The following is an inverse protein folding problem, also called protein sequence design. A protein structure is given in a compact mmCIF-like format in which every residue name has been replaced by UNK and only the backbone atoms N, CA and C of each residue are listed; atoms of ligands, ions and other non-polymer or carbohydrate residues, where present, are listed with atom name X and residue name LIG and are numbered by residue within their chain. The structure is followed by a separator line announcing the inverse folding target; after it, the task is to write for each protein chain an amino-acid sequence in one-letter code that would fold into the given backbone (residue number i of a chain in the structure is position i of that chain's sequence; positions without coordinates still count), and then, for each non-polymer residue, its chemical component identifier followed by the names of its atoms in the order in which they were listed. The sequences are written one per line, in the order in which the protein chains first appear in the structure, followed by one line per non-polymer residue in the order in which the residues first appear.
data_IF_472307491254
#
_entry.id   IF_472307491254
#
_cell.length_a   1.000
_cell.length_b   1.000
_cell.length_c   1.000
_cell.angle_alpha   90.00
_cell.angle_beta   90.00
_cell.angle_gamma   90.00
#
_symmetry.space_group_name_H-M   'P 1'
#
loop_
_entity.id
_entity.type
_entity.pdbx_description
1 polymer ?
#
# COMPACT_ATOMS: atom_id res chain seq x y z
N UNK A 1 4.65 17.97 19.42
CA UNK A 1 4.23 16.31 18.56
C UNK A 1 2.98 16.39 18.60
N UNK A 2 2.27 17.20 17.89
CA UNK A 2 1.16 16.69 16.74
C UNK A 2 0.75 15.70 16.06
N UNK A 3 1.91 15.08 16.10
CA UNK A 3 1.68 13.56 14.69
C UNK A 3 1.76 12.64 16.14
N UNK A 4 2.10 12.54 17.54
CA UNK A 4 1.71 11.46 18.15
C UNK A 4 -0.10 11.00 18.79
N UNK A 5 -0.84 12.14 18.46
CA UNK A 5 -2.22 12.22 18.49
C UNK A 5 -3.18 12.41 17.11
N UNK A 6 -2.36 12.04 16.16
CA UNK A 6 -3.46 11.86 14.93
C UNK A 6 -3.79 10.32 14.70
N UNK A 7 -4.42 10.41 13.84
CA UNK A 7 -5.14 9.14 13.47
C UNK A 7 -4.86 9.19 11.92
N UNK A 8 -2.61 8.26 12.64
CA UNK A 8 -1.56 8.48 11.40
C UNK A 8 -1.41 7.04 12.23
N UNK A 9 -1.38 6.29 10.80
CA UNK A 9 -0.78 4.34 11.01
C UNK A 9 0.49 4.31 9.93
N UNK A 10 1.04 4.07 10.75
CA UNK A 10 1.98 3.49 10.14
C UNK A 10 2.40 1.65 10.00
N UNK A 11 2.56 0.94 8.53
CA UNK A 11 2.58 -0.19 8.57
C UNK A 11 4.16 -0.65 8.07
N UNK A 12 5.25 -1.24 8.89
CA UNK A 12 6.56 -1.12 8.71
C UNK A 12 6.72 -2.64 8.12
N UNK A 13 5.69 -3.23 7.80
CA UNK A 13 5.94 -4.83 7.54
C UNK A 13 7.25 -5.01 6.61
N UNK A 14 8.14 -5.60 6.10
CA UNK A 14 8.71 -6.13 4.74
C UNK A 14 8.03 -7.06 4.04
N UNK A 15 8.51 -7.11 2.89
CA UNK A 15 7.58 -8.24 1.51
C UNK A 15 5.96 -8.13 1.69
N UNK A 16 5.80 -6.81 1.64
CA UNK A 16 4.30 -6.18 1.26
C UNK A 16 4.42 -6.54 -0.71
N UNK A 17 3.05 -6.93 -0.70
CA UNK A 17 2.73 -7.19 -2.43
C UNK A 17 1.39 -6.38 -2.47
N UNK A 18 1.30 -5.84 -3.59
CA UNK A 18 -0.15 -5.70 -3.69
C UNK A 18 -1.83 -5.32 -3.51
N UNK A 19 -1.31 -7.03 -3.30
CA UNK A 19 -2.80 -7.87 -2.83
C UNK A 19 -2.73 -7.79 -1.19
N UNK A 20 -1.55 -7.53 -0.61
CA UNK A 20 -1.29 -7.53 0.49
C UNK A 20 -1.76 -5.90 1.19
N UNK A 21 -1.23 -5.40 0.55
CA UNK A 21 -1.46 -3.91 1.22
C UNK A 21 -2.64 -3.47 0.72
N UNK A 22 -3.51 -3.86 -0.31
CA UNK A 22 -5.03 -3.61 -0.87
C UNK A 22 -6.03 -3.69 0.30
N UNK A 23 -5.64 -5.09 0.70
CA UNK A 23 -6.31 -6.14 2.02
C UNK A 23 -6.29 -5.25 3.23
N UNK A 24 -4.86 -4.71 3.56
CA UNK A 24 -4.48 -3.75 5.01
C UNK A 24 -5.27 -3.01 4.30
N UNK A 25 -5.51 -2.24 3.34
CA UNK A 25 -6.15 -0.80 3.75
C UNK A 25 -7.63 -1.06 3.23
N UNK A 26 -8.27 -1.91 2.98
CA UNK A 26 -9.81 -2.15 2.87
C UNK A 26 -10.38 -2.35 4.11
N UNK A 27 -9.43 -3.03 5.07
CA UNK A 27 -9.90 -4.07 6.25
C UNK A 27 -9.67 -2.48 7.29
N UNK A 28 -9.03 -2.02 7.06
CA UNK A 28 -8.38 -0.61 7.81
C UNK A 28 -9.65 0.61 7.54
N UNK A 29 -9.81 0.74 6.31
CA UNK A 29 -11.13 1.56 5.97
C UNK A 29 -12.26 1.22 6.69
N UNK A 30 -12.60 -0.24 6.76
CA UNK A 30 -13.86 -0.43 7.45
C UNK A 30 -13.89 -0.93 8.89
N UNK A 31 -12.71 -0.77 9.11
CA UNK A 31 -12.87 -0.37 10.75
C UNK A 31 -13.03 1.06 11.48
N UNK A 32 -12.21 1.86 11.02
CA UNK A 32 -11.70 2.84 11.43
C UNK A 32 -11.54 4.07 10.64
N UNK A 33 -12.34 3.96 9.13
CA UNK A 33 -12.37 4.72 8.34
C UNK A 33 -10.84 5.08 7.45
N UNK A 34 -10.56 5.30 6.24
CA UNK A 34 -9.23 5.42 5.43
C UNK A 34 -9.45 6.94 4.34
N UNK A 35 -8.91 8.10 4.59
CA UNK A 35 -9.25 9.15 3.44
C UNK A 35 -7.86 9.26 2.90
N UNK A 36 -6.61 8.68 3.12
CA UNK A 36 -5.43 8.90 2.63
C UNK A 36 -4.46 7.35 2.89
N UNK A 37 -3.94 6.90 1.74
CA UNK A 37 -3.05 6.27 2.13
C UNK A 37 -2.03 6.71 1.52
N UNK A 38 -0.78 6.35 2.47
CA UNK A 38 0.61 6.83 1.56
C UNK A 38 1.60 5.65 1.83
N UNK A 39 2.08 5.17 0.61
CA UNK A 39 2.55 4.00 -0.40
C UNK A 39 4.61 4.80 0.00
N UNK A 40 5.52 4.46 0.46
CA UNK A 40 6.49 4.89 0.04
C UNK A 40 7.70 3.55 0.54
N UNK A 41 8.54 3.28 -0.70
CA UNK A 41 7.98 3.57 -1.80
C UNK A 41 7.41 2.73 -2.82
N UNK A 42 6.64 2.31 -3.97
CA UNK A 42 6.15 1.35 -5.03
C UNK A 42 7.06 0.14 -5.19
N UNK A 43 8.60 0.50 -5.46
CA UNK A 43 9.71 -0.21 -5.44
C UNK A 43 9.95 -1.62 -4.62
N UNK A 44 9.23 -1.48 -3.53
CA UNK A 44 9.66 -2.57 -2.60
C UNK A 44 8.75 -3.15 -2.28
N UNK A 45 8.01 -3.36 -3.10
CA UNK A 45 6.48 -4.48 -3.10
C UNK A 45 6.84 -5.26 -3.93
N UNK A 46 6.97 -6.72 -3.58
CA UNK A 46 7.22 -7.66 -4.31
C UNK A 46 6.52 -8.43 -5.64
N UNK A 47 7.20 -8.80 -6.77
CA UNK A 47 6.57 -9.12 -7.82
C UNK A 47 6.04 -10.59 -7.87
N UNK A 48 5.51 -11.29 -8.35
CA UNK A 48 4.95 -12.13 -8.36
C UNK A 48 5.34 -13.31 -9.13
N UNK A 49 6.59 -13.02 -10.03
CA UNK A 49 6.64 -13.48 -11.36
C UNK A 49 8.35 -13.43 -12.03
N UNK A 50 8.26 -13.35 -13.14
CA UNK A 50 9.47 -12.93 -13.81
C UNK A 50 8.83 -11.73 -15.10
N UNK A 51 8.88 -10.41 -14.19
CA UNK A 51 8.72 -9.29 -14.73
C UNK A 51 10.09 -8.82 -14.83
N UNK A 52 9.95 -7.46 -16.16
CA UNK A 52 10.63 -6.54 -15.23
C UNK A 52 10.21 -5.00 -14.59
N UNK A 53 11.19 -4.57 -13.79
CA UNK A 53 11.19 -3.82 -12.83
C UNK A 53 9.87 -2.71 -13.07
N UNK A 54 10.09 -1.74 -14.21
CA UNK A 54 8.70 -0.88 -14.98
C UNK A 54 7.69 -1.68 -15.03
N UNK A 55 7.67 -3.31 -15.54
CA UNK A 55 6.01 -3.23 -15.41
C UNK A 55 5.97 -3.75 -14.25
N UNK A 56 6.10 -4.39 -12.98
CA UNK A 56 6.09 -4.36 -11.90
C UNK A 56 5.27 -3.13 -11.10
N UNK A 57 6.21 -1.92 -11.98
CA UNK A 57 6.28 -0.82 -11.41
C UNK A 57 5.03 -0.01 -11.52
N UNK A 58 4.58 -0.58 -13.08
CA UNK A 58 3.09 0.06 -13.91
C UNK A 58 2.08 -0.53 -13.64
N UNK A 59 2.13 -2.31 -13.06
CA UNK A 59 1.23 -2.59 -12.40
C UNK A 59 0.62 -2.61 -11.14
N UNK A 60 1.30 -1.73 -10.63
CA UNK A 60 1.31 -1.51 -9.09
C UNK A 60 0.43 -0.50 -8.92
N UNK A 61 1.00 0.63 -9.70
CA UNK A 61 -0.29 1.82 -9.98
C UNK A 61 -1.23 1.78 -10.45
N UNK A 62 -1.30 0.66 -11.54
CA UNK A 62 -2.90 0.42 -12.09
C UNK A 62 -3.30 -0.27 -10.60
N UNK A 63 -2.74 -1.01 -9.87
CA UNK A 63 -3.60 -1.69 -8.50
C UNK A 63 -3.79 -0.75 -7.47
N UNK A 64 -3.23 0.38 -7.08
CA UNK A 64 -3.31 1.23 -6.13
C UNK A 64 -4.63 2.34 -6.75
N UNK A 65 -4.38 2.35 -8.57
CA UNK A 65 -5.91 3.66 -8.83
C UNK A 65 -6.82 2.42 -8.83
N UNK A 66 -6.86 1.54 -8.65
CA UNK A 66 -8.18 0.40 -8.66
C UNK A 66 -8.87 0.94 -6.76
N UNK A 67 -7.93 0.60 -6.24
CA UNK A 67 -8.03 1.01 -4.76
C UNK A 67 -8.70 2.08 -4.16
N UNK A 68 -8.61 3.36 -4.94
CA UNK A 68 -8.91 4.60 -5.09
C UNK A 68 -10.73 4.52 -5.46
#
# INVERSE_FOLDING_TARGET
LKVKRSKLYMADRPGLNAARLRALARRHKQRHGLSLLVVDYLQLLESSGKSTRTEDVSDMSRQCKLLA
#
